data_IF_431453105185
#
_entry.id   IF_431453105185
#
_cell.length_a   1.000
_cell.length_b   1.000
_cell.length_c   1.000
_cell.angle_alpha   90.00
_cell.angle_beta   90.00
_cell.angle_gamma   90.00
#
_symmetry.space_group_name_H-M   'P 1'
#
loop_
_entity.id
_entity.type
_entity.pdbx_description
1 polymer ?
#
# COMPACT_ATOMS: atom_id res chain seq x y z
N UNK A 1 -1.15 9.13 -10.71
CA UNK A 1 -0.17 8.24 -10.64
C UNK A 1 0.13 8.93 -12.48
N UNK A 2 1.59 8.85 -12.96
CA UNK A 2 1.62 9.09 -14.18
C UNK A 2 0.77 7.48 -15.41
N UNK A 3 0.67 8.93 -16.60
CA UNK A 3 -0.26 8.14 -17.22
C UNK A 3 -1.80 7.21 -16.90
N UNK A 4 -2.19 7.21 -16.00
CA UNK A 4 -3.05 6.34 -15.46
C UNK A 4 -2.22 4.44 -15.31
N UNK A 5 -1.00 4.53 -15.93
CA UNK A 5 -0.26 3.08 -15.86
C UNK A 5 -0.88 2.28 -15.60
N UNK A 6 -1.11 2.02 -13.83
CA UNK A 6 -1.63 1.37 -13.22
C UNK A 6 -2.55 0.46 -13.20
N UNK A 7 -3.86 1.69 -13.71
CA UNK A 7 -4.81 1.49 -13.81
C UNK A 7 -4.96 0.75 -15.58
N UNK A 8 -4.76 0.98 -16.48
CA UNK A 8 -4.53 0.36 -17.74
C UNK A 8 -4.38 -1.06 -17.27
N UNK A 9 -3.10 -1.30 -16.65
CA UNK A 9 -2.76 -2.74 -16.46
C UNK A 9 -3.59 -3.89 -15.57
N UNK A 10 -4.65 -2.76 -14.52
CA UNK A 10 -5.26 -3.70 -13.77
C UNK A 10 -7.16 -3.91 -15.24
N UNK A 11 -6.67 -2.70 -15.95
CA UNK A 11 -7.66 -3.30 -16.97
C UNK A 11 -7.52 -3.94 -17.79
N UNK A 12 -6.47 -4.14 -18.62
CA UNK A 12 -5.62 -5.19 -19.14
C UNK A 12 -6.04 -6.46 -18.50
N UNK A 13 -5.45 -6.88 -16.97
CA UNK A 13 -5.68 -8.06 -16.48
C UNK A 13 -6.97 -8.31 -16.67
N UNK A 14 -7.68 -7.39 -16.66
CA UNK A 14 -8.89 -8.24 -15.42
C UNK A 14 -10.05 -8.46 -17.37
N UNK A 15 -9.55 -8.10 -18.23
CA UNK A 15 -9.73 -8.20 -19.61
C UNK A 15 -9.36 -9.52 -20.14
N UNK A 16 -8.60 -10.05 -19.36
CA UNK A 16 -7.96 -11.97 -20.01
C UNK A 16 -9.31 -13.24 -19.78
N UNK A 17 -9.89 -12.48 -18.75
CA UNK A 17 -11.26 -13.33 -18.12
C UNK A 17 -10.51 -14.39 -16.99
N UNK A 18 -11.60 -14.81 -15.87
CA UNK A 18 -11.02 -15.71 -14.76
C UNK A 18 -10.43 -15.07 -13.86
N UNK A 19 -9.99 -13.88 -13.86
CA UNK A 19 -9.81 -13.04 -12.65
C UNK A 19 -10.63 -12.13 -12.26
N UNK A 20 -10.51 -12.61 -10.54
CA UNK A 20 -12.20 -11.58 -10.23
C UNK A 20 -10.43 -11.06 -8.83
N UNK A 21 -11.09 -9.70 -9.09
CA UNK A 21 -10.72 -8.77 -7.52
C UNK A 21 -12.10 -8.54 -6.74
N UNK A 22 -11.77 -9.13 -5.12
CA UNK A 22 -12.22 -8.99 -3.95
C UNK A 22 -11.25 -8.09 -3.16
N UNK A 23 -11.67 -6.72 -3.28
CA UNK A 23 -11.04 -5.98 -2.29
C UNK A 23 -11.69 -5.36 -0.79
N UNK A 24 -10.90 -4.97 -0.30
CA UNK A 24 -11.33 -4.27 1.00
C UNK A 24 -11.41 -5.43 2.07
N UNK A 25 -10.51 -6.85 1.73
CA UNK A 25 -10.38 -8.10 2.60
C UNK A 25 -9.14 -8.13 3.07
N UNK A 26 -8.89 -8.52 4.34
CA UNK A 26 -7.68 -8.76 5.34
C UNK A 26 -7.82 -10.05 5.52
N UNK A 27 -6.43 -10.68 5.36
CA UNK A 27 -6.01 -11.83 5.71
C UNK A 27 -5.77 -11.89 7.34
N UNK A 28 -6.71 -12.55 8.16
CA UNK A 28 -6.37 -12.93 9.51
C UNK A 28 -7.87 -12.18 9.71
N UNK A 29 -8.71 -11.63 9.76
CA UNK A 29 -10.12 -10.78 9.80
C UNK A 29 -10.94 -11.12 8.64
N UNK A 30 -11.12 -10.99 7.35
CA UNK A 30 -11.94 -11.41 6.77
C UNK A 30 -11.80 -12.61 5.84
N UNK A 31 -10.66 -13.27 5.93
CA UNK A 31 -10.17 -14.33 5.28
C UNK A 31 -9.53 -15.03 5.51
N UNK A 32 -9.03 -16.62 5.96
CA UNK A 32 -8.17 -17.49 6.77
C UNK A 32 -7.19 -18.23 5.39
N UNK A 33 -5.80 -18.49 5.78
CA UNK A 33 -5.01 -19.06 5.08
C UNK A 33 -5.65 -20.33 4.79
N UNK A 34 -5.64 -21.07 5.62
CA UNK A 34 -6.55 -22.03 5.73
C UNK A 34 -8.04 -22.50 4.61
N UNK A 35 -8.40 -21.32 4.97
CA UNK A 35 -9.66 -21.47 4.12
C UNK A 35 -9.63 -21.30 2.74
N UNK A 36 -8.70 -20.67 2.52
CA UNK A 36 -7.86 -20.23 0.83
C UNK A 36 -7.64 -21.88 0.57
N UNK A 37 -6.68 -22.21 1.31
CA UNK A 37 -6.09 -23.98 1.10
C UNK A 37 -7.02 -24.90 0.21
N UNK A 38 -8.47 -24.43 0.97
CA UNK A 38 -9.25 -25.67 1.12
C UNK A 38 -10.21 -25.13 -0.05
N UNK A 39 -10.37 -24.29 -0.48
CA UNK A 39 -11.04 -24.20 -1.78
C UNK A 39 -10.11 -23.83 -3.13
N UNK A 40 -8.63 -23.49 -3.22
CA UNK A 40 -8.22 -23.47 -4.30
C UNK A 40 -7.03 -24.15 -4.29
N UNK A 41 -6.74 -24.91 -5.37
CA UNK A 41 -5.36 -25.51 -6.15
C UNK A 41 -4.54 -25.04 -5.27
N UNK A 42 -3.60 -23.96 -5.21
CA UNK A 42 -2.97 -23.14 -4.92
C UNK A 42 -3.01 -21.73 -4.44
N UNK A 43 -2.62 -21.08 -3.64
CA UNK A 43 -2.44 -19.87 -3.09
C UNK A 43 -1.05 -19.25 -3.27
N UNK A 44 -0.44 -18.21 -3.61
CA UNK A 44 0.48 -17.33 -3.94
C UNK A 44 -0.21 -16.06 -3.21
N UNK A 45 0.95 -15.57 -2.17
CA UNK A 45 0.95 -14.71 -0.97
C UNK A 45 1.63 -13.23 -1.25
N UNK A 46 0.86 -12.35 -2.14
CA UNK A 46 1.63 -11.44 -2.58
C UNK A 46 1.23 -10.37 -1.95
N UNK A 47 1.51 -10.00 -0.42
CA UNK A 47 1.71 -9.21 0.45
C UNK A 47 2.23 -7.91 1.08
N UNK A 48 3.42 -8.55 0.04
CA UNK A 48 4.40 -7.18 0.01
C UNK A 48 5.73 -7.36 1.75
N UNK A 49 5.68 -6.20 2.19
CA UNK A 49 6.52 -5.48 3.36
C UNK A 49 5.56 -4.63 4.32
N UNK A 50 4.19 -5.02 5.18
CA UNK A 50 3.56 -3.80 5.96
C UNK A 50 4.75 -3.47 6.64
N UNK A 51 5.30 -3.98 7.43
CA UNK A 51 5.93 -3.02 8.70
C UNK A 51 7.14 -2.38 8.12
N UNK A 52 7.30 -0.98 8.52
CA UNK A 52 7.93 -0.19 8.44
C UNK A 52 9.13 -0.26 9.91
N UNK A 53 10.43 -0.12 9.49
CA UNK A 53 11.75 -0.59 10.63
C UNK A 53 11.52 0.81 11.75
N UNK A 54 11.20 0.30 12.89
CA UNK A 54 11.50 1.75 13.99
C UNK A 54 12.68 2.14 13.83
N UNK A 55 12.61 3.70 13.95
CA UNK A 55 14.02 4.39 14.18
C UNK A 55 14.66 4.50 15.38
N UNK A 56 14.29 4.03 16.45
CA UNK A 56 14.67 3.40 17.73
C UNK A 56 15.18 4.65 18.63
N UNK A 57 14.17 6.04 18.00
CA UNK A 57 13.87 7.27 18.95
C UNK A 57 12.86 7.24 19.32
N UNK A 58 12.90 8.33 19.85
CA UNK A 58 11.11 8.67 20.82
C UNK A 58 10.00 8.81 19.59
N UNK A 59 9.70 7.49 19.48
CA UNK A 59 8.18 7.50 19.02
C UNK A 59 7.07 7.17 19.18
N UNK A 60 6.00 7.45 18.86
CA UNK A 60 5.72 8.61 18.09
C UNK A 60 5.58 10.30 17.86
N UNK A 61 6.17 10.44 19.11
CA UNK A 61 6.24 11.61 19.93
C UNK A 61 7.47 12.59 19.83
N UNK A 62 7.95 12.37 18.42
CA UNK A 62 8.78 13.47 17.73
C UNK A 62 8.58 14.47 17.52
N UNK A 63 8.54 15.77 17.15
CA UNK A 63 7.41 16.77 16.47
C UNK A 63 8.17 16.86 14.92
N UNK A 64 7.48 16.57 14.02
CA UNK A 64 7.78 16.36 12.91
C UNK A 64 8.08 15.30 12.32
N UNK A 65 8.24 13.94 12.89
CA UNK A 65 8.63 12.86 13.09
C UNK A 65 7.23 12.30 11.76
N UNK A 66 7.65 11.87 10.69
CA UNK A 66 6.57 11.60 9.49
C UNK A 66 6.76 9.69 9.20
N UNK A 67 6.12 8.67 8.81
CA UNK A 67 6.17 7.70 8.77
C UNK A 67 6.63 7.68 6.96
N UNK A 68 7.57 7.44 6.59
CA UNK A 68 7.66 7.53 4.97
C UNK A 68 6.78 6.93 4.04
N UNK A 69 6.14 5.79 4.47
CA UNK A 69 4.92 5.20 3.68
C UNK A 69 3.51 6.00 3.19
N UNK A 70 3.43 6.43 4.42
CA UNK A 70 2.31 7.51 4.54
C UNK A 70 3.14 9.03 3.32
N UNK A 71 3.79 9.48 4.01
CA UNK A 71 4.39 10.65 3.92
C UNK A 71 4.31 10.32 1.96
N UNK A 72 4.91 9.36 1.62
CA UNK A 72 5.06 8.88 -0.26
C UNK A 72 3.47 9.05 -0.89
N UNK A 73 2.59 8.22 0.11
CA UNK A 73 1.37 7.67 -0.27
C UNK A 73 0.36 9.23 -0.48
N UNK A 74 0.41 10.46 0.52
CA UNK A 74 0.11 11.45 0.54
C UNK A 74 0.93 11.88 -0.66
N UNK A 75 2.06 12.71 -0.59
CA UNK A 75 2.40 13.17 -1.78
C UNK A 75 2.64 12.79 -3.05
N UNK A 76 2.16 11.67 -3.44
CA UNK A 76 1.72 10.83 -4.79
C UNK A 76 0.27 10.97 -5.13
N UNK A 77 -0.41 10.95 -4.10
CA UNK A 77 -1.81 11.04 -4.04
C UNK A 77 -2.68 12.92 -4.35
N UNK A 78 -1.64 13.88 -3.65
CA UNK A 78 -2.14 15.35 -3.86
C UNK A 78 -2.02 15.49 -4.86
N UNK A 79 -2.74 16.71 -5.52
CA UNK A 79 -2.43 17.21 -7.22
C UNK A 79 -1.75 18.43 -6.69
N UNK A 80 -1.90 19.11 -6.10
CA UNK A 80 -1.41 20.12 -6.04
C UNK A 80 0.40 20.05 -4.51
N UNK A 81 0.93 19.88 -5.36
CA UNK A 81 2.22 19.51 -3.94
C UNK A 81 2.88 20.47 -3.40
N UNK A 82 2.50 21.50 -3.86
CA UNK A 82 3.06 22.79 -2.79
C UNK A 82 2.31 22.84 -1.67
N UNK A 83 0.85 22.08 -1.65
CA UNK A 83 0.05 22.32 -0.50
C UNK A 83 0.80 21.38 0.57
N UNK A 84 1.50 20.44 0.10
CA UNK A 84 2.10 19.09 1.02
C UNK A 84 3.33 20.14 1.81
N UNK A 85 2.92 19.80 3.12
CA UNK A 85 3.73 20.46 4.63
C UNK A 85 4.94 19.97 4.58
N UNK A 86 5.90 20.55 4.36
CA UNK A 86 7.67 20.07 4.69
C UNK A 86 8.44 21.02 5.42
N UNK A 87 9.06 20.59 6.49
CA UNK A 87 10.27 21.66 6.85
C UNK A 87 11.32 22.30 6.62
N UNK A 88 11.55 23.26 6.80
CA UNK A 88 12.65 24.52 6.09
C UNK A 88 14.24 23.20 6.08
N UNK A 89 14.27 21.99 6.80
CA UNK A 89 15.79 21.35 6.61
C UNK A 89 15.38 20.08 6.74
N UNK A 90 15.54 19.23 6.51
CA UNK A 90 14.82 17.89 5.94
C UNK A 90 15.74 16.83 5.92
N UNK A 91 15.39 15.58 6.53
CA UNK A 91 16.74 14.10 6.51
C UNK A 91 15.71 12.95 6.22
N UNK A 92 16.44 12.01 5.62
CA UNK A 92 15.29 11.02 4.87
C UNK A 92 16.20 10.01 5.01
#
# INVERSE_FOLDING_TARGET
MVDDFAQKEIAWLLSIGGIEARCSQMLGRDITLDGLLQVYDAVFLGMGLAGVNALGIMEPQAIGLRNAVEFIAELRQTIDKSTVVVGRRVVV
#
